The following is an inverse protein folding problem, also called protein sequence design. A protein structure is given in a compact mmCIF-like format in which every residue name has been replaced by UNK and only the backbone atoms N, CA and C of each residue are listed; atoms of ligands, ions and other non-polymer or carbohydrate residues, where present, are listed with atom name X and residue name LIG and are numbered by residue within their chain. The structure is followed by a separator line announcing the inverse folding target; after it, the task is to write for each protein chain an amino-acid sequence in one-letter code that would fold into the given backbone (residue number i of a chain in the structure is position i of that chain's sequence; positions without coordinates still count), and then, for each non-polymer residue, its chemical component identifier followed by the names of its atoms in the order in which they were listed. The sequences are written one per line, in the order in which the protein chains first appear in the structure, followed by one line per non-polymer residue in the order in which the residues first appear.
data_IF_705833940016
#
_entry.id   IF_705833940016
#
_cell.length_a   1.000
_cell.length_b   1.000
_cell.length_c   1.000
_cell.angle_alpha   90.00
_cell.angle_beta   90.00
_cell.angle_gamma   90.00
#
_symmetry.space_group_name_H-M   'P 1'
#
loop_
_entity.id
_entity.type
_entity.pdbx_description
1 polymer ?
#
# COMPACT_ATOMS: atom_id res chain seq x y z
N UNK A 1 -11.32 3.00 -19.97
CA UNK A 1 -10.72 3.59 -20.15
C UNK A 1 -10.56 4.68 -19.18
N UNK A 2 -9.07 4.48 -18.49
CA UNK A 2 -8.91 5.23 -17.16
C UNK A 2 -8.45 6.29 -17.63
N UNK A 3 -8.74 7.31 -16.53
CA UNK A 3 -8.06 8.88 -16.94
C UNK A 3 -6.59 8.84 -16.65
N UNK A 4 -5.87 8.10 -17.08
CA UNK A 4 -4.18 8.12 -17.30
C UNK A 4 -3.71 9.49 -17.83
N UNK A 5 -4.49 9.65 -18.71
CA UNK A 5 -3.76 10.34 -19.53
C UNK A 5 -3.16 12.21 -19.43
N UNK A 6 -3.91 12.93 -18.44
CA UNK A 6 -4.06 14.35 -17.53
C UNK A 6 -2.88 14.02 -16.25
N UNK A 7 -3.03 13.30 -15.61
CA UNK A 7 -2.16 13.55 -14.52
C UNK A 7 -0.68 12.94 -14.54
N UNK A 8 -0.27 12.11 -15.50
CA UNK A 8 1.23 12.38 -16.41
C UNK A 8 1.91 13.49 -16.72
N UNK A 9 0.60 14.85 -17.20
CA UNK A 9 1.29 15.68 -17.85
C UNK A 9 1.60 16.75 -16.44
N UNK A 10 1.14 16.36 -15.36
CA UNK A 10 1.17 17.42 -13.85
C UNK A 10 2.83 17.65 -14.05
N UNK A 11 3.09 18.66 -13.92
CA UNK A 11 4.96 18.88 -13.39
C UNK A 11 5.46 17.90 -12.34
N UNK A 12 4.44 18.11 -11.72
CA UNK A 12 4.76 17.39 -10.06
C UNK A 12 5.44 15.93 -10.02
N UNK A 13 3.98 15.33 -11.10
CA UNK A 13 4.09 13.67 -11.38
C UNK A 13 5.30 13.24 -12.01
N UNK A 14 5.61 14.42 -13.26
CA UNK A 14 6.87 13.85 -13.90
C UNK A 14 8.34 13.81 -13.21
N UNK A 15 8.41 14.93 -12.07
CA UNK A 15 9.26 15.32 -11.54
C UNK A 15 9.52 13.98 -10.10
N UNK A 16 8.16 13.42 -9.50
CA UNK A 16 8.69 12.14 -9.25
C UNK A 16 7.34 11.07 -9.61
N UNK A 17 8.53 10.46 -10.65
CA UNK A 17 7.91 9.17 -11.16
C UNK A 17 8.27 8.05 -10.97
N UNK A 18 9.27 7.92 -9.47
CA UNK A 18 9.87 7.03 -8.75
C UNK A 18 8.80 6.45 -7.84
N UNK A 19 8.11 7.84 -7.32
CA UNK A 19 7.30 7.69 -6.17
C UNK A 19 6.05 7.46 -6.45
N UNK A 20 5.06 7.58 -7.89
CA UNK A 20 4.21 7.14 -8.82
C UNK A 20 3.98 5.80 -9.80
N UNK A 21 5.02 5.06 -9.37
CA UNK A 21 5.52 3.74 -10.40
C UNK A 21 3.67 3.44 -11.57
N UNK A 22 3.60 3.32 -12.10
CA UNK A 22 2.43 2.64 -12.78
C UNK A 22 2.07 1.29 -12.37
N UNK A 23 3.09 0.67 -11.78
CA UNK A 23 2.92 -0.45 -11.23
C UNK A 23 2.78 -0.17 -9.34
N UNK A 24 2.27 -1.13 -8.54
CA UNK A 24 2.22 -1.32 -7.56
C UNK A 24 3.52 -2.22 -7.05
N UNK A 25 4.29 -1.85 -6.03
CA UNK A 25 5.51 -2.82 -5.70
C UNK A 25 5.22 -3.43 -4.67
N UNK A 26 5.19 -5.16 -4.59
CA UNK A 26 3.86 -5.89 -3.56
C UNK A 26 5.16 -5.94 -2.02
N UNK A 27 6.44 -5.14 -2.42
CA UNK A 27 6.98 -5.28 -1.10
C UNK A 27 6.53 -3.55 -0.63
N UNK A 28 6.86 -2.99 0.51
CA UNK A 28 6.72 -1.46 1.13
C UNK A 28 8.05 -1.34 0.48
N UNK A 29 8.57 0.09 0.07
CA UNK A 29 9.72 0.39 0.29
C UNK A 29 10.62 0.32 1.16
N UNK A 30 11.82 0.42 1.21
CA UNK A 30 13.04 0.21 1.83
C UNK A 30 12.91 1.29 2.98
N UNK A 31 12.38 1.62 4.26
CA UNK A 31 12.61 2.25 4.79
C UNK A 31 13.77 2.45 5.69
N UNK A 32 14.35 3.71 6.12
CA UNK A 32 15.63 4.29 6.35
C UNK A 32 15.40 3.60 8.27
N UNK A 33 14.02 3.11 8.98
CA UNK A 33 13.94 2.97 9.97
C UNK A 33 12.67 1.62 10.52
N UNK A 34 12.85 1.13 11.71
CA UNK A 34 12.84 0.21 11.80
C UNK A 34 11.31 0.64 12.49
N UNK A 35 10.04 0.10 11.66
CA UNK A 35 8.65 0.31 12.60
C UNK A 35 8.21 -0.23 13.68
N UNK A 36 8.09 -0.53 14.88
CA UNK A 36 7.77 -1.44 15.76
C UNK A 36 6.08 -0.64 16.26
N UNK A 37 5.12 -2.17 16.61
CA UNK A 37 3.67 -1.42 17.01
C UNK A 37 3.92 -1.39 18.78
N UNK A 38 3.50 -0.59 19.02
CA UNK A 38 3.36 -0.14 20.67
C UNK A 38 2.18 -0.82 21.02
N UNK A 39 2.07 -1.77 21.81
CA UNK A 39 0.51 -2.18 22.79
C UNK A 39 0.12 -1.87 24.06
N UNK A 40 -0.46 -1.21 24.25
CA UNK A 40 -1.17 -1.45 25.37
C UNK A 40 -0.77 -2.06 26.70
N UNK A 41 -0.38 -1.90 27.12
CA UNK A 41 -0.07 -3.01 28.54
C UNK A 41 -1.40 -3.90 28.72
N UNK A 42 -1.26 -4.86 28.92
CA UNK A 42 -2.15 -6.32 28.82
C UNK A 42 -3.16 -6.20 28.00
N UNK A 43 -2.60 -6.33 27.16
CA UNK A 43 -4.01 -6.49 25.62
C UNK A 43 -2.77 -7.85 24.98
N UNK A 44 -4.22 -9.05 24.82
CA UNK A 44 -4.00 -10.11 24.63
C UNK A 44 -4.03 -10.28 22.96
N UNK A 45 -3.14 -11.70 22.07
CA UNK A 45 -3.06 -11.88 20.92
C UNK A 45 -4.48 -11.99 20.30
N UNK A 46 -5.18 -11.62 19.28
CA UNK A 46 -6.53 -11.96 18.67
C UNK A 46 -6.10 -12.86 17.33
N UNK A 47 -7.28 -13.97 17.69
CA UNK A 47 -7.07 -15.03 16.62
C UNK A 47 -8.93 -15.08 16.39
N UNK A 48 -8.70 -14.60 14.48
CA UNK A 48 -9.90 -14.51 14.10
C UNK A 48 -10.45 -15.86 13.17
N UNK A 49 -11.16 -16.17 12.66
CA UNK A 49 -10.95 -16.87 11.66
C UNK A 49 -11.48 -16.15 10.21
N UNK A 50 -10.52 -15.95 9.30
CA UNK A 50 -11.09 -15.61 7.98
C UNK A 50 -12.62 -15.40 7.46
N UNK A 51 -12.64 -14.79 6.88
CA UNK A 51 -14.13 -14.13 5.95
C UNK A 51 -13.96 -15.21 5.08
N UNK A 52 -15.15 -16.04 4.48
CA UNK A 52 -15.57 -16.89 3.81
C UNK A 52 -15.66 -16.01 1.69
N UNK A 53 -14.36 -16.09 1.45
CA UNK A 53 -14.55 -15.67 0.14
C UNK A 53 -15.52 -15.92 -1.02
N UNK A 54 -16.28 -15.53 -1.53
CA UNK A 54 -16.91 -16.57 -3.06
C UNK A 54 -15.66 -17.18 -3.95
N UNK A 55 -15.92 -17.94 -4.88
CA UNK A 55 -15.39 -18.26 -6.05
C UNK A 55 -15.31 -17.05 -6.62
N UNK A 56 -13.68 -16.54 -7.70
CA UNK A 56 -13.56 -16.00 -8.73
C UNK A 56 -14.93 -16.24 -9.98
N UNK A 57 -14.97 -15.35 -10.30
CA UNK A 57 -15.83 -15.48 -11.66
C UNK A 57 -15.29 -15.81 -12.93
#
# INVERSE_FOLDING_TARGET
MEEKIEVDALPVVREFTDVFPDDILDLPPEREVEFSIDIVPGTSPISMALYRMSAAE
#
